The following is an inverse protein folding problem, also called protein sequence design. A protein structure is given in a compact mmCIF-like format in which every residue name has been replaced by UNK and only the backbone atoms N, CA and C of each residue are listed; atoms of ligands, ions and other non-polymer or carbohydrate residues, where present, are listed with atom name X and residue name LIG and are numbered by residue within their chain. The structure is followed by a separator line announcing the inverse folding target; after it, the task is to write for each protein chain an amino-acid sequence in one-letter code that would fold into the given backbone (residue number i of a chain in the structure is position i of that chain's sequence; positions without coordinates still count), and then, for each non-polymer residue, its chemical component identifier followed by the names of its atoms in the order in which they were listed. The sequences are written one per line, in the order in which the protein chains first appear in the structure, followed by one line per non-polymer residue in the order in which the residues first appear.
data_IF_223811427706
#
_entry.id   IF_223811427706
#
_cell.length_a   1.000
_cell.length_b   1.000
_cell.length_c   1.000
_cell.angle_alpha   90.00
_cell.angle_beta   90.00
_cell.angle_gamma   90.00
#
_symmetry.space_group_name_H-M   'P 1'
#
loop_
_entity.id
_entity.type
_entity.pdbx_description
1 polymer ?
#
# COMPACT_ATOMS: atom_id res chain seq x y z
N UNK A 1 -16.91 -27.34 -1.46
CA UNK A 1 -16.44 -26.60 -0.55
C UNK A 1 -14.78 -26.87 -0.94
N UNK A 2 -14.94 -28.51 -0.68
CA UNK A 2 -13.06 -29.27 -0.65
C UNK A 2 -12.34 -29.03 -1.66
N UNK A 3 -13.47 -29.35 -2.85
CA UNK A 3 -12.49 -29.11 -4.32
C UNK A 3 -12.54 -27.61 -4.88
N UNK A 4 -13.12 -26.27 -3.99
CA UNK A 4 -12.89 -25.01 -4.19
C UNK A 4 -11.66 -24.85 -4.11
N UNK A 5 -11.40 -24.96 -2.35
CA UNK A 5 -9.94 -24.68 -1.82
C UNK A 5 -9.15 -25.64 -2.43
N UNK A 6 -9.15 -27.08 -3.19
CA UNK A 6 -8.02 -27.57 -3.49
C UNK A 6 -7.39 -26.77 -5.12
N UNK A 7 -8.47 -26.18 -5.77
CA UNK A 7 -8.54 -25.46 -6.71
C UNK A 7 -7.68 -24.11 -6.75
N UNK A 8 -8.13 -23.12 -5.85
CA UNK A 8 -7.26 -22.24 -4.76
C UNK A 8 -6.13 -22.48 -4.58
N UNK A 9 -5.62 -23.55 -3.78
CA UNK A 9 -4.18 -23.49 -3.36
C UNK A 9 -3.46 -23.86 -5.02
N UNK A 10 -4.29 -25.08 -5.70
CA UNK A 10 -3.51 -25.20 -6.90
C UNK A 10 -3.39 -24.09 -8.17
N UNK A 11 -3.95 -23.13 -8.14
CA UNK A 11 -3.73 -22.12 -8.41
C UNK A 11 -2.88 -20.75 -7.90
N UNK A 12 -3.05 -20.79 -6.70
CA UNK A 12 -2.16 -20.04 -6.03
C UNK A 12 -0.48 -20.71 -5.89
N UNK A 13 -0.44 -21.85 -5.88
CA UNK A 13 0.95 -22.55 -6.52
C UNK A 13 1.12 -22.65 -7.68
N UNK A 14 0.50 -22.81 -8.49
CA UNK A 14 0.69 -22.35 -9.87
C UNK A 14 1.21 -21.03 -10.04
N UNK A 15 0.56 -19.86 -9.79
CA UNK A 15 0.70 -18.56 -9.84
C UNK A 15 2.40 -18.29 -9.12
N UNK A 16 2.65 -19.00 -8.46
CA UNK A 16 3.97 -18.86 -7.15
C UNK A 16 5.26 -19.68 -8.66
N UNK A 17 4.55 -20.51 -9.22
CA UNK A 17 5.22 -21.20 -10.36
C UNK A 17 5.93 -19.97 -11.74
N UNK A 18 4.70 -19.35 -11.66
CA UNK A 18 4.48 -18.86 -12.93
C UNK A 18 5.36 -17.53 -12.51
N UNK A 19 5.34 -16.84 -11.14
CA UNK A 19 5.93 -15.87 -10.64
C UNK A 19 7.47 -15.82 -10.34
N UNK A 20 8.54 -17.12 -10.81
CA UNK A 20 9.55 -17.54 -10.56
C UNK A 20 9.91 -17.45 -11.80
N UNK A 21 10.40 -16.09 -12.75
CA UNK A 21 10.91 -15.68 -13.86
C UNK A 21 12.28 -15.34 -13.13
N UNK A 22 13.29 -16.59 -13.30
CA UNK A 22 14.42 -16.81 -12.93
C UNK A 22 15.41 -15.10 -13.60
N UNK A 23 15.29 -13.95 -13.13
CA UNK A 23 16.92 -12.80 -13.22
C UNK A 23 18.03 -13.51 -12.04
N UNK A 24 18.59 -13.94 -12.31
CA UNK A 24 19.62 -14.85 -11.14
C UNK A 24 20.49 -13.61 -10.50
N UNK A 25 20.95 -14.61 -9.27
CA UNK A 25 21.62 -14.04 -8.27
C UNK A 25 20.80 -13.08 -6.98
N UNK A 26 20.78 -14.51 -5.97
CA UNK A 26 20.73 -13.98 -4.60
C UNK A 26 20.34 -12.69 -3.87
N UNK A 27 19.47 -11.92 -4.38
CA UNK A 27 18.11 -11.64 -4.39
C UNK A 27 17.07 -11.33 -5.69
N UNK A 28 16.45 -12.11 -6.00
CA UNK A 28 15.43 -12.07 -7.25
C UNK A 28 14.97 -11.41 -7.23
N UNK A 29 14.22 -10.76 -8.09
CA UNK A 29 12.82 -10.20 -8.44
C UNK A 29 11.95 -10.69 -9.31
N UNK A 30 10.85 -10.29 -8.94
CA UNK A 30 9.43 -11.23 -9.15
C UNK A 30 8.97 -10.45 -10.34
N UNK A 31 8.00 -10.47 -11.34
CA UNK A 31 7.45 -9.72 -12.30
C UNK A 31 6.26 -9.86 -11.66
N UNK A 32 5.34 -10.88 -11.19
CA UNK A 32 4.47 -11.64 -10.79
C UNK A 32 4.01 -12.05 -9.23
N UNK A 33 3.84 -11.79 -8.48
CA UNK A 33 3.39 -12.24 -6.89
C UNK A 33 1.94 -12.58 -6.29
N UNK A 34 1.91 -13.42 -5.66
CA UNK A 34 0.52 -13.54 -4.91
C UNK A 34 0.74 -14.08 -3.69
N UNK A 35 -0.11 -13.40 -2.65
CA UNK A 35 0.37 -13.89 -1.57
C UNK A 35 -1.30 -13.79 -1.05
N UNK A 36 -1.35 -14.90 -0.21
CA UNK A 36 -2.82 -15.52 0.44
C UNK A 36 -2.59 -15.34 1.95
N UNK A 37 -1.13 -14.36 2.33
CA UNK A 37 -1.69 -14.69 3.97
C UNK A 37 -0.45 -12.92 4.10
N UNK A 38 -0.33 -12.90 5.67
CA UNK A 38 1.06 -12.26 6.16
C UNK A 38 1.63 -13.08 6.28
N UNK A 39 2.85 -12.59 5.16
CA UNK A 39 4.20 -13.49 4.74
C UNK A 39 4.07 -14.80 3.87
N UNK A 40 2.94 -15.11 3.54
CA UNK A 40 2.99 -16.11 2.48
C UNK A 40 2.26 -16.06 1.22
N UNK A 41 2.79 -16.91 0.28
CA UNK A 41 4.32 -17.29 0.49
C UNK A 41 5.10 -16.93 0.81
N UNK A 42 6.16 -17.32 1.73
CA UNK A 42 7.53 -16.80 2.07
C UNK A 42 8.32 -16.28 0.86
N UNK A 43 8.10 -15.91 -0.19
CA UNK A 43 8.81 -15.04 -1.57
C UNK A 43 8.23 -13.64 -1.03
N UNK A 44 7.05 -13.68 -0.87
CA UNK A 44 6.38 -12.59 -0.86
C UNK A 44 7.02 -11.42 0.41
N UNK A 45 7.58 -11.98 1.23
CA UNK A 45 8.48 -11.35 2.39
C UNK A 45 10.01 -10.80 1.94
N UNK A 46 10.73 -11.62 1.11
CA UNK A 46 12.03 -11.17 0.68
C UNK A 46 12.27 -10.46 -0.31
N UNK A 47 11.30 -10.95 -1.52
CA UNK A 47 11.55 -10.86 -3.18
C UNK A 47 10.83 -9.56 -3.50
N UNK A 48 11.31 -8.73 -3.45
CA UNK A 48 11.40 -7.36 -4.39
C UNK A 48 10.21 -7.59 -5.92
N UNK A 49 9.00 -7.18 -5.89
CA UNK A 49 8.17 -7.05 -7.12
C UNK A 49 8.06 -6.32 -8.40
N UNK A 50 8.54 -6.76 -9.71
CA UNK A 50 9.13 -5.46 -10.53
C UNK A 50 7.43 -5.66 -11.42
N UNK A 51 6.45 -5.33 -11.34
CA UNK A 51 5.37 -5.80 -11.81
C UNK A 51 3.91 -5.10 -11.15
N UNK A 52 3.61 -7.04 -10.87
CA UNK A 52 2.32 -6.77 -9.88
C UNK A 52 2.32 -7.74 -8.74
N UNK A 53 1.77 -7.49 -7.54
CA UNK A 53 1.62 -7.95 -6.68
C UNK A 53 0.16 -8.32 -5.99
N UNK A 54 -0.24 -9.71 -5.93
CA UNK A 54 -2.13 -10.01 -5.44
C UNK A 54 -2.29 -10.32 -4.44
N UNK A 55 -2.62 -9.61 -3.50
CA UNK A 55 -3.83 -10.70 -2.02
C UNK A 55 -4.62 -10.90 -2.17
N UNK A 56 -4.86 -12.50 -2.06
CA UNK A 56 -6.14 -13.31 -2.18
C UNK A 56 -6.37 -14.07 -0.63
N UNK A 57 -6.41 -13.29 0.22
CA UNK A 57 -7.17 -12.40 0.54
C UNK A 57 -6.42 -11.02 1.04
N UNK A 58 -4.62 -11.35 1.49
CA UNK A 58 -4.33 -10.84 1.87
C UNK A 58 -2.44 -10.96 1.82
N UNK A 59 -1.75 -9.60 0.85
CA UNK A 59 -0.19 -9.57 0.90
C UNK A 59 0.36 -9.14 2.13
N UNK A 60 2.24 -9.30 2.23
CA UNK A 60 2.46 -8.13 2.95
C UNK A 60 4.21 -8.85 2.38
N UNK A 61 4.95 -7.92 2.95
CA UNK A 61 6.54 -8.11 2.61
C UNK A 61 7.66 -6.75 2.84
N UNK A 62 8.83 -7.26 2.65
CA UNK A 62 9.67 -6.19 3.51
C UNK A 62 10.12 -5.79 2.29
N UNK A 63 10.38 -6.70 1.17
CA UNK A 63 10.80 -6.76 -0.07
C UNK A 63 9.65 -4.90 -0.83
N UNK A 64 10.91 -4.33 -2.09
CA UNK A 64 9.75 -3.22 -2.76
C UNK A 64 8.89 -3.62 -3.54
N UNK A 65 7.81 -2.84 -4.11
CA UNK A 65 6.97 -3.50 -5.08
C UNK A 65 7.19 -1.98 -6.57
N UNK A 66 7.63 -2.73 -7.41
CA UNK A 66 7.96 -1.20 -8.43
C UNK A 66 6.78 -1.79 -9.13
N UNK A 67 5.72 -1.35 -8.99
CA UNK A 67 4.46 -1.37 -9.99
C UNK A 67 3.20 -0.94 -9.21
N UNK A 68 2.40 -2.60 -9.31
CA UNK A 68 1.06 -2.08 -8.82
C UNK A 68 1.11 -3.33 -7.58
N UNK A 69 0.66 -3.10 -6.39
CA UNK A 69 0.32 -3.74 -5.21
C UNK A 69 -1.83 -3.69 -5.21
N UNK A 70 -2.41 -5.11 -5.23
CA UNK A 70 -3.31 -5.11 -4.85
C UNK A 70 -4.27 -6.17 -3.82
N UNK A 71 -4.97 -5.64 -2.96
CA UNK A 71 -5.69 -7.10 -2.36
C UNK A 71 -6.73 -6.85 -1.56
N UNK A 72 -7.32 -7.77 -1.41
CA UNK A 72 -8.81 -7.59 -1.19
C UNK A 72 -9.27 -6.88 0.17
N UNK A 73 -8.58 -7.45 1.08
CA UNK A 73 -8.54 -6.90 2.46
C UNK A 73 -7.43 -6.63 3.06
N UNK A 74 -6.32 -6.30 3.08
CA UNK A 74 -4.97 -5.60 3.18
C UNK A 74 -3.83 -6.36 2.41
N UNK A 75 -2.71 -5.15 2.07
CA UNK A 75 -1.90 -5.42 1.41
C UNK A 75 -0.83 -4.13 2.56
N UNK A 76 -0.03 -5.12 3.01
CA UNK A 76 0.90 -4.68 3.80
C UNK A 76 2.59 -4.80 3.36
N UNK A 77 3.15 -3.97 2.19
CA UNK A 77 4.32 -4.18 2.09
C UNK A 77 4.95 -2.94 2.46
N UNK A 78 6.27 -2.89 3.08
CA UNK A 78 7.02 -1.96 3.35
C UNK A 78 7.43 -1.06 2.74
N UNK A 79 7.38 -0.84 1.13
CA UNK A 79 7.75 -0.14 0.55
C UNK A 79 7.38 -0.36 -1.01
N UNK A 80 6.60 0.85 -1.45
CA UNK A 80 5.86 0.89 -2.60
C UNK A 80 5.76 2.16 -2.99
N UNK A 81 6.57 1.74 -4.79
CA UNK A 81 6.74 2.91 -5.92
C UNK A 81 5.79 2.15 -6.70
N UNK A 82 4.97 3.07 -7.09
CA UNK A 82 3.81 2.86 -8.06
C UNK A 82 1.96 3.20 -6.75
N UNK A 83 1.27 2.40 -7.68
CA UNK A 83 -0.04 2.00 -7.22
C UNK A 83 -0.42 0.89 -5.81
N UNK A 84 -0.90 1.30 -4.54
CA UNK A 84 -1.53 0.43 -3.86
C UNK A 84 -3.07 0.34 -3.64
N UNK A 85 -3.39 -0.69 -3.75
CA UNK A 85 -4.74 -0.85 -3.39
C UNK A 85 -5.24 -1.88 -2.79
N UNK A 86 -6.61 -1.64 -1.62
CA UNK A 86 -6.88 -2.38 -0.92
C UNK A 86 -8.43 -2.01 -1.03
N UNK A 87 -9.24 -3.52 -1.59
CA UNK A 87 -10.75 -3.23 -1.82
C UNK A 87 -11.11 -2.83 -0.71
N UNK A 88 -11.62 -3.84 -0.28
CA UNK A 88 -12.60 -3.74 1.32
C UNK A 88 -11.34 -3.99 2.77
N UNK A 89 -10.26 -3.14 2.94
CA UNK A 89 -9.39 -3.18 3.86
C UNK A 89 -8.49 -2.02 4.00
N UNK A 90 -7.10 -2.22 4.11
CA UNK A 90 -6.11 -1.31 4.38
C UNK A 90 -4.77 -1.50 3.80
N UNK A 91 -4.47 -0.72 3.31
CA UNK A 91 -3.23 -0.99 2.85
C UNK A 91 -2.18 -0.23 4.03
N UNK A 92 -1.38 -0.73 4.46
CA UNK A 92 -0.23 0.00 5.62
C UNK A 92 0.88 -0.63 4.19
N UNK A 93 2.02 0.26 5.24
CA UNK A 93 3.72 0.56 4.24
C UNK A 93 4.32 1.45 4.82
N UNK A 94 5.31 1.41 5.39
CA UNK A 94 6.27 2.06 5.69
C UNK A 94 6.84 3.75 5.10
N UNK A 95 7.26 3.41 3.24
CA UNK A 95 7.55 4.05 2.33
C UNK A 95 6.40 3.95 1.27
N UNK A 96 6.04 5.06 0.84
CA UNK A 96 4.94 5.30 -0.71
C UNK A 96 5.57 6.08 -1.61
N UNK A 97 5.82 5.93 -2.50
CA UNK A 97 6.05 6.94 -3.71
C UNK A 97 5.15 6.66 -4.58
N UNK A 98 3.57 7.33 -4.71
CA UNK A 98 3.00 6.95 -5.75
C UNK A 98 1.32 7.12 -4.79
N UNK A 99 0.59 6.08 -5.42
CA UNK A 99 -0.74 6.14 -5.20
C UNK A 99 -1.04 5.14 -4.22
N UNK A 100 -2.05 5.61 -3.19
CA UNK A 100 -2.55 4.60 -2.05
C UNK A 100 -4.54 4.34 -2.55
N UNK A 101 -4.83 3.46 -2.19
CA UNK A 101 -6.46 3.24 -2.35
C UNK A 101 -6.74 2.53 -1.92
N UNK A 102 -7.91 2.66 -0.48
CA UNK A 102 -8.35 1.81 0.69
C UNK A 102 -9.55 2.77 1.19
N UNK A 103 -10.20 1.53 1.86
CA UNK A 103 -11.00 1.98 3.02
C UNK A 103 -9.89 3.16 4.55
N UNK A 104 -9.09 2.34 4.69
CA UNK A 104 -8.04 2.62 5.25
C UNK A 104 -6.74 2.88 5.03
N UNK A 105 -5.62 4.22 4.68
CA UNK A 105 -4.31 3.84 4.23
C UNK A 105 -3.26 4.59 5.32
N UNK A 106 -2.40 3.76 5.74
CA UNK A 106 -1.76 3.65 6.78
C UNK A 106 0.06 3.82 6.24
N UNK A 107 0.36 4.93 6.29
CA UNK A 107 1.71 5.30 6.11
C UNK A 107 2.74 5.78 7.22
N UNK A 108 3.88 5.02 7.66
CA UNK A 108 4.68 4.82 8.77
C UNK A 108 5.72 5.85 8.45
N UNK A 109 6.22 5.72 7.60
CA UNK A 109 7.77 6.52 7.46
C UNK A 109 7.32 7.77 6.33
N UNK A 110 7.77 7.48 5.16
CA UNK A 110 7.64 8.59 4.46
C UNK A 110 6.59 8.59 3.22
N UNK A 111 5.67 9.42 2.93
CA UNK A 111 4.78 9.64 1.81
C UNK A 111 4.74 10.77 0.77
N UNK A 112 5.45 9.99 -0.40
CA UNK A 112 5.82 10.79 -1.43
C UNK A 112 4.50 10.55 -2.66
N UNK A 113 3.19 11.21 -2.16
CA UNK A 113 1.73 10.40 -2.66
C UNK A 113 0.74 11.47 -2.73
N UNK A 114 0.01 10.00 -2.98
CA UNK A 114 -1.86 10.40 -2.70
C UNK A 114 -1.99 9.07 -1.69
N UNK A 115 -2.96 9.82 -1.31
CA UNK A 115 -3.67 8.97 -0.18
C UNK A 115 -4.94 8.97 -0.51
N UNK A 116 -5.93 8.07 -1.30
CA UNK A 116 -7.42 8.08 -1.48
C UNK A 116 -7.93 7.04 -0.86
N UNK A 117 -8.94 7.46 0.49
CA UNK A 117 -9.32 6.84 1.31
C UNK A 117 -10.67 7.27 2.30
N UNK A 118 -11.28 6.36 3.35
CA UNK A 118 -11.74 6.62 3.87
C UNK A 118 -11.06 7.32 5.32
N UNK A 119 -10.09 6.80 5.70
CA UNK A 119 -9.06 7.19 6.31
C UNK A 119 -7.68 7.01 5.84
N UNK A 120 -6.94 8.32 6.02
CA UNK A 120 -6.08 8.26 5.82
C UNK A 120 -4.32 8.59 6.71
N UNK A 121 -3.81 8.01 7.00
CA UNK A 121 -2.72 8.62 8.16
C UNK A 121 -1.37 8.07 7.30
N UNK A 122 -0.58 9.28 7.82
CA UNK A 122 0.97 9.56 7.47
C UNK A 122 1.58 10.31 8.58
N UNK A 123 2.73 9.31 8.54
CA UNK A 123 3.87 10.46 9.32
C UNK A 123 4.75 11.57 9.25
N UNK A 124 3.92 11.72 7.11
CA UNK A 124 5.16 12.95 6.90
C UNK A 124 3.96 13.32 5.67
N UNK A 125 5.14 13.47 4.71
CA UNK A 125 3.94 14.52 3.64
C UNK A 125 3.29 13.73 2.88
N UNK A 126 2.63 14.07 1.48
CA UNK A 126 2.07 12.98 0.80
C UNK A 126 0.33 14.13 0.92
N UNK A 127 -0.47 14.20 -0.17
CA UNK A 127 -1.98 14.64 -0.38
C UNK A 127 -2.53 13.60 0.07
N UNK A 128 -3.76 13.98 0.61
CA UNK A 128 -4.85 12.88 1.43
C UNK A 128 -5.93 13.44 0.65
N UNK A 129 -7.15 12.69 0.69
CA UNK A 129 -8.44 12.65 -0.14
C UNK A 129 -9.21 12.00 1.04
N UNK A 130 -10.16 12.13 1.93
CA UNK A 130 -11.14 11.00 2.30
C UNK A 130 -11.79 11.76 3.84
N UNK A 131 -12.55 10.72 3.89
CA UNK A 131 -13.62 11.45 4.96
C UNK A 131 -12.38 12.19 6.34
N UNK A 132 -11.71 11.04 7.10
CA UNK A 132 -10.90 11.52 7.69
C UNK A 132 -8.91 11.86 7.72
N UNK A 133 -8.78 12.56 7.03
CA UNK A 133 -6.98 13.07 6.94
C UNK A 133 -6.02 13.31 8.51
N UNK A 134 -5.17 12.48 8.63
CA UNK A 134 -3.98 13.24 9.76
C UNK A 134 -2.39 12.38 8.77
N UNK A 135 -1.99 14.03 8.83
CA UNK A 135 -0.75 13.60 9.25
C UNK A 135 0.10 14.68 9.64
N UNK A 136 1.75 14.45 10.09
CA UNK A 136 2.52 15.51 10.49
C UNK A 136 2.35 16.86 9.65
N UNK A 137 2.78 16.47 8.65
CA UNK A 137 3.12 17.72 7.20
C UNK A 137 2.68 17.34 6.18
N UNK A 138 1.36 17.25 5.98
CA UNK A 138 0.95 17.19 4.52
C UNK A 138 1.04 18.49 3.77
N UNK A 139 0.76 18.42 2.64
CA UNK A 139 1.07 19.35 1.87
C UNK A 139 -0.49 20.11 1.48
N UNK A 140 -1.33 19.37 1.63
CA UNK A 140 -3.16 19.33 1.30
C UNK A 140 -3.64 17.91 1.85
N UNK A 141 -4.56 18.24 2.15
CA UNK A 141 -5.96 17.52 2.76
C UNK A 141 -7.07 18.14 1.82
N UNK A 142 -7.93 17.16 1.57
CA UNK A 142 -9.44 16.78 1.30
C UNK A 142 -10.28 16.37 2.18
N UNK A 143 -10.99 16.41 2.95
CA UNK A 143 -11.58 15.82 4.02
C UNK A 143 -12.95 16.31 4.81
N UNK A 144 -14.05 15.28 5.70
CA UNK A 144 -14.66 15.90 6.72
C UNK A 144 -13.51 16.46 8.17
N UNK A 145 -12.70 15.64 8.15
CA UNK A 145 -11.50 15.69 9.27
C UNK A 145 -10.45 15.83 8.56
N UNK A 146 -9.52 16.82 9.03
CA UNK A 146 -8.55 17.04 8.90
C UNK A 146 -6.84 17.54 10.50
N UNK A 147 -6.53 16.55 10.06
CA UNK A 147 -4.95 16.90 11.07
C UNK A 147 -3.81 17.26 10.54
N UNK A 148 -3.40 18.09 10.69
CA UNK A 148 -1.87 18.57 10.43
C UNK A 148 -1.15 19.39 11.28
N UNK A 149 -0.48 18.98 11.99
CA UNK A 149 0.02 20.05 13.33
C UNK A 149 1.12 20.43 12.87
N UNK A 150 1.71 20.38 11.87
CA UNK A 150 2.90 21.06 11.43
C UNK A 150 2.14 21.84 9.74
N UNK A 151 1.01 21.74 9.76
CA UNK A 151 0.38 22.54 8.64
C UNK A 151 0.21 23.81 8.93
N UNK A 152 -0.65 24.71 8.09
CA UNK A 152 -0.97 25.77 8.08
C UNK A 152 -1.70 26.04 9.65
N UNK A 153 -2.97 25.12 9.67
CA UNK A 153 -3.78 24.96 10.82
C UNK A 153 -3.74 23.50 11.16
N UNK A 154 -3.30 23.60 12.27
CA UNK A 154 -3.37 22.17 13.57
C UNK A 154 -4.48 21.42 12.44
N UNK A 155 -6.13 21.74 13.11
CA UNK A 155 -7.04 21.25 12.67
C UNK A 155 -8.19 21.80 11.79
N UNK A 156 -8.17 21.43 10.54
CA UNK A 156 -9.49 21.96 9.81
C UNK A 156 -10.89 20.89 9.47
N UNK A 157 -11.72 21.89 8.85
CA UNK A 157 -13.23 20.73 8.11
C UNK A 157 -12.80 21.05 6.70
N UNK A 158 -13.02 20.06 5.87
CA UNK A 158 -13.40 20.07 4.35
C UNK A 158 -12.03 20.27 3.82
N UNK A 159 -11.14 21.40 4.40
CA UNK A 159 -9.86 21.55 3.83
C UNK A 159 -8.51 21.91 4.56
N UNK A 160 -7.46 21.01 4.19
CA UNK A 160 -6.32 21.68 5.05
C UNK A 160 -4.77 21.83 4.28
N UNK A 161 -3.94 22.90 4.30
CA UNK A 161 -3.44 22.86 3.56
C UNK A 161 -1.40 23.14 4.54
N UNK A 162 -0.75 22.80 3.62
CA UNK A 162 0.69 22.55 4.74
C UNK A 162 1.27 24.13 4.66
N UNK A 163 2.13 24.02 5.59
CA UNK A 163 2.65 25.22 6.22
C UNK A 163 3.56 25.99 4.87
N UNK A 164 3.98 25.70 4.29
CA UNK A 164 4.30 26.04 2.65
C UNK A 164 3.92 26.62 1.74
N UNK A 165 2.67 26.44 1.71
CA UNK A 165 1.56 26.91 0.78
C UNK A 165 1.69 27.99 0.34
N UNK A 166 2.09 29.15 1.53
CA UNK A 166 1.64 30.41 1.06
C UNK A 166 2.53 31.14 0.99
N UNK A 167 3.80 30.55 1.72
CA UNK A 167 5.46 31.08 1.58
C UNK A 167 6.01 31.45 0.26
#
# INVERSE_FOLDING_TARGET
MKKLAICLVAMVLGISAFAQETGGGDTGWSALQAGFWFGYPESTLVTDVRGVKVGLPVCSGHGTVYGLEMAIFCAATDNIEGMQFAWLGANVTHNLSGLQLALVNAIREEAAGVQVGVVNLSQHRGWQFGLVNAANNAPFQLGLVNFNPNGWMPFMIFVNFGKDTFN
#
